data_IF_256375612956
#
_entry.id   IF_256375612956
#
_cell.length_a   1.000
_cell.length_b   1.000
_cell.length_c   1.000
_cell.angle_alpha   90.00
_cell.angle_beta   90.00
_cell.angle_gamma   90.00
#
_symmetry.space_group_name_H-M   'P 1'
#
loop_
_entity.id
_entity.type
_entity.pdbx_description
1 polymer ?
#
# COMPACT_ATOMS: atom_id res chain seq x y z
N UNK A 1 38.64 -12.77 -12.00
CA UNK A 1 37.92 -11.93 -12.73
C UNK A 1 38.67 -10.34 -12.38
N UNK A 2 38.45 -9.51 -13.19
CA UNK A 2 39.81 -8.40 -13.30
C UNK A 2 39.14 -7.47 -12.23
N UNK A 3 39.56 -6.72 -11.41
CA UNK A 3 38.99 -6.02 -10.10
C UNK A 3 38.18 -5.20 -10.58
N UNK A 4 38.42 -4.25 -11.85
CA UNK A 4 37.72 -3.11 -12.72
C UNK A 4 36.00 -3.79 -12.93
N UNK A 5 36.30 -5.16 -13.02
CA UNK A 5 34.62 -5.76 -13.15
C UNK A 5 33.91 -6.34 -12.37
N UNK A 6 34.95 -6.15 -11.14
CA UNK A 6 34.13 -6.64 -9.40
C UNK A 6 33.61 -5.34 -9.15
N UNK A 7 34.32 -4.25 -9.06
CA UNK A 7 34.55 -2.73 -8.91
C UNK A 7 32.92 -1.92 -9.44
N UNK A 8 32.40 -2.42 -11.05
CA UNK A 8 31.51 -1.68 -11.50
C UNK A 8 30.22 -2.64 -11.67
N UNK A 9 30.14 -3.98 -11.32
CA UNK A 9 29.38 -4.86 -10.78
C UNK A 9 28.72 -4.28 -9.03
N UNK A 10 29.74 -4.00 -8.14
CA UNK A 10 29.26 -3.35 -7.00
C UNK A 10 28.75 -2.33 -7.00
N UNK A 11 29.77 -1.35 -7.72
CA UNK A 11 28.93 0.11 -7.88
C UNK A 11 27.13 0.16 -8.46
N UNK A 12 26.49 -0.74 -9.46
CA UNK A 12 25.47 -0.79 -10.50
C UNK A 12 24.90 -1.37 -9.06
N UNK A 13 25.35 -2.22 -8.29
CA UNK A 13 24.14 -3.01 -7.37
C UNK A 13 24.00 -2.10 -6.20
N UNK A 14 24.78 -1.20 -5.13
CA UNK A 14 24.87 -0.16 -4.71
C UNK A 14 23.90 1.00 -5.29
N UNK A 15 24.26 1.42 -6.52
CA UNK A 15 23.35 2.34 -7.08
C UNK A 15 21.87 1.99 -7.60
N UNK A 16 21.46 0.92 -7.53
CA UNK A 16 19.89 0.15 -7.57
C UNK A 16 19.19 -0.10 -6.63
N UNK A 17 19.95 -0.60 -4.90
CA UNK A 17 19.87 -0.76 -3.71
C UNK A 17 19.41 0.76 -3.40
N UNK A 18 20.18 1.51 -3.78
CA UNK A 18 20.33 3.66 -2.89
C UNK A 18 18.84 3.75 -3.97
N UNK A 19 18.48 3.37 -5.28
CA UNK A 19 17.68 3.91 -6.28
C UNK A 19 16.32 3.21 -5.78
N UNK A 20 16.32 1.66 -5.46
CA UNK A 20 14.89 1.37 -4.46
C UNK A 20 14.56 1.67 -3.06
N UNK A 21 16.09 1.58 -2.42
CA UNK A 21 15.75 2.42 -0.91
C UNK A 21 15.24 3.71 -0.81
N UNK A 22 15.71 4.71 -2.31
CA UNK A 22 15.34 5.99 -2.28
C UNK A 22 13.44 6.34 -2.22
N UNK A 23 13.13 5.22 -3.76
CA UNK A 23 12.17 4.87 -4.16
C UNK A 23 10.95 4.24 -3.02
N UNK A 24 11.75 3.86 -2.19
CA UNK A 24 10.94 2.70 -1.14
C UNK A 24 10.55 3.80 0.12
N UNK A 25 12.16 4.07 0.58
CA UNK A 25 11.86 5.63 1.41
C UNK A 25 11.05 6.82 0.56
N UNK A 26 11.36 7.03 -0.19
CA UNK A 26 10.30 8.16 -0.93
C UNK A 26 8.60 8.02 -0.91
N UNK A 27 8.67 6.73 -1.38
CA UNK A 27 6.78 6.26 -0.79
C UNK A 27 6.51 6.06 0.43
N UNK A 28 7.80 5.47 1.40
CA UNK A 28 6.84 5.51 2.10
C UNK A 28 6.59 7.00 3.09
N UNK A 29 7.43 7.57 3.16
CA UNK A 29 7.31 9.02 3.47
C UNK A 29 6.05 10.32 3.28
N UNK A 30 6.11 9.91 1.91
CA UNK A 30 4.95 10.90 0.75
C UNK A 30 4.00 9.93 0.44
N UNK A 31 3.67 9.30 0.55
CA UNK A 31 2.39 8.09 -0.46
C UNK A 31 1.55 8.05 0.36
N UNK A 32 2.20 7.64 1.72
CA UNK A 32 1.10 6.84 3.34
C UNK A 32 0.43 8.08 4.05
N UNK A 33 0.60 9.65 3.73
CA UNK A 33 0.16 10.58 5.32
C UNK A 33 -0.26 11.69 4.51
N UNK A 34 -1.38 11.99 2.65
CA UNK A 34 -1.83 12.88 2.24
C UNK A 34 -3.14 12.38 1.93
N UNK A 35 -3.66 11.10 0.73
CA UNK A 35 -5.03 11.33 0.49
C UNK A 35 -5.53 10.16 1.33
N UNK A 36 -5.35 9.68 2.24
CA UNK A 36 -5.50 8.81 3.42
C UNK A 36 -5.93 10.18 4.38
N UNK A 37 -5.25 10.75 4.50
CA UNK A 37 -5.37 12.25 5.95
C UNK A 37 -6.48 12.93 4.93
N UNK A 38 -6.88 13.11 3.88
CA UNK A 38 -7.79 13.92 3.09
C UNK A 38 -9.07 12.98 3.03
N UNK A 39 -8.96 11.34 2.77
CA UNK A 39 -10.47 11.22 3.00
C UNK A 39 -10.96 11.02 4.60
N UNK A 40 -10.35 10.56 5.22
CA UNK A 40 -10.49 10.30 6.79
C UNK A 40 -10.92 11.42 7.35
N UNK A 41 -10.29 12.76 6.98
CA UNK A 41 -10.39 14.12 7.60
C UNK A 41 -11.92 14.25 7.20
N UNK A 42 -12.01 14.15 6.25
CA UNK A 42 -13.37 14.98 5.13
C UNK A 42 -14.70 13.97 5.89
N UNK A 43 -13.98 12.11 6.16
CA UNK A 43 -15.44 11.56 6.61
C UNK A 43 -15.97 11.87 7.85
N UNK A 44 -14.53 12.48 8.73
CA UNK A 44 -15.02 12.76 10.08
C UNK A 44 -15.38 14.47 10.50
N UNK A 45 -15.03 15.06 9.61
CA UNK A 45 -15.26 16.79 9.47
C UNK A 45 -16.53 17.13 8.66
N UNK A 46 -16.85 16.77 7.61
CA UNK A 46 -17.38 17.18 6.40
C UNK A 46 -18.89 16.18 6.70
N UNK A 47 -19.01 15.35 6.84
CA UNK A 47 -20.29 14.13 6.99
C UNK A 47 -20.41 13.95 8.08
N UNK A 48 -20.32 15.12 9.13
CA UNK A 48 -21.10 14.87 10.74
C UNK A 48 -21.31 13.50 11.15
N UNK A 49 -21.00 12.92 11.07
CA UNK A 49 -21.50 11.19 11.38
C UNK A 49 -22.31 11.16 13.13
N UNK A 50 -23.50 10.90 13.28
CA UNK A 50 -23.90 10.49 13.69
C UNK A 50 -23.50 9.80 14.80
N UNK A 51 -23.34 9.16 16.07
CA UNK A 51 -22.65 8.27 17.62
C UNK A 51 -22.94 6.99 17.05
N UNK A 52 -23.81 6.85 16.19
CA UNK A 52 -24.76 5.21 15.87
C UNK A 52 -23.54 5.05 14.81
N UNK A 53 -23.47 6.06 13.55
CA UNK A 53 -22.39 5.94 12.11
C UNK A 53 -21.01 5.80 12.83
N UNK A 54 -20.71 6.39 13.78
CA UNK A 54 -19.01 6.50 13.86
C UNK A 54 -18.65 4.99 14.87
N UNK A 55 -19.48 4.70 15.35
CA UNK A 55 -19.16 3.54 16.10
C UNK A 55 -19.84 1.77 15.05
N UNK A 56 -20.06 2.27 13.95
CA UNK A 56 -20.65 1.79 12.56
C UNK A 56 -19.02 1.41 11.90
N UNK A 57 -18.85 2.85 11.88
CA UNK A 57 -17.35 3.13 11.50
C UNK A 57 -15.88 2.43 11.48
N UNK A 58 -16.06 2.71 13.39
CA UNK A 58 -14.82 2.12 14.25
C UNK A 58 -15.01 0.65 14.12
N UNK A 59 -15.77 0.00 13.55
CA UNK A 59 -15.88 -1.40 13.77
C UNK A 59 -15.82 -2.36 12.53
N UNK A 60 -15.64 -1.38 11.33
CA UNK A 60 -15.26 -1.59 10.00
C UNK A 60 -13.26 -1.36 9.67
N UNK A 61 -13.48 -0.13 10.32
CA UNK A 61 -11.96 0.28 10.75
C UNK A 61 -10.77 -0.71 11.42
N UNK A 62 -11.65 -1.92 12.52
CA UNK A 62 -11.00 -2.74 13.29
C UNK A 62 -10.70 -3.38 12.48
N UNK A 63 -11.71 -4.28 11.92
CA UNK A 63 -11.72 -5.41 10.95
C UNK A 63 -10.73 -5.36 9.49
N UNK A 64 -10.56 -3.64 9.22
CA UNK A 64 -9.88 -3.57 8.27
C UNK A 64 -8.65 -3.87 8.46
N UNK A 65 -7.86 -3.07 9.50
CA UNK A 65 -6.73 -3.27 9.88
C UNK A 65 -6.07 -4.23 10.19
N UNK A 66 -6.74 -5.28 10.77
CA UNK A 66 -6.43 -6.99 11.01
C UNK A 66 -5.86 -7.24 9.45
N UNK A 67 -7.26 -7.05 8.21
CA UNK A 67 -6.46 -7.38 7.32
C UNK A 67 -5.74 -7.13 6.51
N UNK A 68 -5.40 -5.99 6.93
CA UNK A 68 -4.60 -4.82 6.26
C UNK A 68 -2.73 -5.61 6.67
N UNK A 69 -3.06 -5.68 8.02
CA UNK A 69 -1.65 -6.00 8.81
C UNK A 69 -1.64 -7.52 8.42
N UNK A 70 -2.15 -8.52 8.27
CA UNK A 70 -1.98 -10.15 7.47
C UNK A 70 -1.07 -9.65 6.47
N UNK A 71 -1.65 -8.83 5.52
CA UNK A 71 -1.03 -8.82 3.72
C UNK A 71 -0.21 -7.91 4.42
N UNK A 72 0.29 -7.21 4.62
CA UNK A 72 1.75 -6.21 4.80
C UNK A 72 2.54 -7.45 5.61
N UNK A 73 2.39 -8.78 6.29
CA UNK A 73 3.14 -9.25 6.87
C UNK A 73 3.37 -10.39 5.98
N UNK A 74 2.01 -10.53 5.10
CA UNK A 74 2.57 -11.40 3.98
C UNK A 74 3.66 -11.11 2.56
N UNK A 75 3.54 -9.64 2.30
CA UNK A 75 4.66 -8.89 1.55
C UNK A 75 5.73 -9.04 2.10
N UNK A 76 6.20 -8.85 3.43
CA UNK A 76 7.19 -8.70 3.93
C UNK A 76 8.24 -10.04 4.51
N UNK A 77 6.90 -10.78 4.52
CA UNK A 77 7.96 -11.97 4.61
C UNK A 77 8.40 -12.97 2.69
N UNK A 78 7.47 -12.47 2.20
CA UNK A 78 7.96 -12.86 0.57
C UNK A 78 8.86 -12.06 0.27
N UNK A 79 9.43 -10.50 0.51
CA UNK A 79 10.77 -9.91 0.56
C UNK A 79 11.73 -10.68 1.43
N UNK A 80 11.90 -11.45 2.52
CA UNK A 80 12.72 -12.15 3.32
C UNK A 80 13.04 -13.64 2.28
N UNK A 81 11.92 -13.79 1.67
CA UNK A 81 12.36 -15.33 0.85
C UNK A 81 13.00 -14.74 -0.90
N UNK A 82 12.66 -13.99 -1.15
CA UNK A 82 13.29 -13.15 -2.42
C UNK A 82 14.47 -12.92 -2.08
N UNK A 83 14.69 -12.30 -0.37
CA UNK A 83 16.53 -12.11 -0.46
C UNK A 83 17.19 -13.19 -0.36
N UNK A 84 16.36 -14.21 -0.08
CA UNK A 84 17.25 -15.75 0.27
C UNK A 84 17.56 -16.33 -0.90
N UNK A 85 16.41 -16.53 -2.18
CA UNK A 85 16.46 -16.81 -2.84
C UNK A 85 17.63 -16.09 -4.15
N UNK A 86 17.85 -14.62 -4.40
CA UNK A 86 19.06 -13.99 -4.68
C UNK A 86 19.99 -14.60 -4.21
N UNK A 87 20.26 -15.14 -2.98
CA UNK A 87 21.52 -15.48 -2.69
C UNK A 87 21.97 -16.68 -3.19
N UNK A 88 20.99 -17.55 -3.14
CA UNK A 88 20.95 -19.08 -3.63
C UNK A 88 20.77 -19.35 -5.30
N UNK A 89 20.18 -18.44 -5.69
CA UNK A 89 20.15 -18.92 -7.37
C UNK A 89 20.84 -17.70 -8.08
N UNK A 90 21.53 -16.98 -7.39
CA UNK A 90 22.06 -15.13 -8.29
C UNK A 90 21.67 -15.21 -9.60
N UNK A 91 20.45 -15.15 -10.21
CA UNK A 91 19.54 -14.76 -10.81
C UNK A 91 18.15 -15.04 -10.95
N UNK A 92 17.51 -14.87 -11.88
CA UNK A 92 15.75 -14.92 -11.67
C UNK A 92 15.59 -16.25 -12.09
N UNK A 93 15.81 -17.22 -11.01
CA UNK A 93 15.57 -18.34 -10.60
C UNK A 93 13.92 -18.65 -9.92
N UNK A 94 13.56 -20.22 -9.95
CA UNK A 94 12.37 -20.50 -9.70
C UNK A 94 11.84 -19.67 -8.72
N UNK A 95 12.42 -19.27 -7.40
CA UNK A 95 12.66 -19.09 -6.06
C UNK A 95 12.24 -17.44 -6.57
N UNK A 96 12.91 -16.52 -7.06
CA UNK A 96 12.75 -15.29 -7.41
C UNK A 96 11.60 -15.37 -7.80
N UNK A 97 11.55 -15.61 -8.54
CA UNK A 97 10.01 -15.79 -9.46
C UNK A 97 8.61 -16.24 -8.38
N UNK A 98 8.57 -16.75 -7.72
CA UNK A 98 7.95 -17.00 -6.89
C UNK A 98 7.58 -16.31 -5.38
N UNK A 99 8.53 -15.75 -5.12
CA UNK A 99 8.61 -14.31 -4.12
C UNK A 99 8.11 -13.50 -4.67
N UNK A 100 8.33 -12.88 -5.92
CA UNK A 100 7.61 -12.19 -6.50
C UNK A 100 6.26 -11.86 -7.17
N UNK A 101 6.01 -13.00 -7.08
CA UNK A 101 4.47 -13.59 -7.36
C UNK A 101 3.39 -13.36 -6.30
N UNK A 102 4.21 -14.06 -5.28
CA UNK A 102 3.50 -13.77 -4.06
C UNK A 102 3.70 -12.58 -3.29
N UNK A 103 4.72 -11.41 -3.65
CA UNK A 103 4.72 -10.31 -3.17
C UNK A 103 3.65 -9.51 -3.82
N UNK A 104 3.42 -9.42 -4.93
CA UNK A 104 2.53 -9.20 -5.96
C UNK A 104 0.95 -9.59 -5.73
N UNK A 105 0.94 -10.70 -5.30
CA UNK A 105 -0.61 -11.20 -4.97
C UNK A 105 -0.98 -10.44 -3.85
N UNK A 106 -0.02 -10.32 -2.48
CA UNK A 106 -0.86 -9.70 -1.27
C UNK A 106 -0.78 -8.20 -1.66
N UNK A 107 0.06 -7.70 -2.45
CA UNK A 107 0.25 -6.19 -2.69
C UNK A 107 -1.56 -6.32 -3.55
N UNK A 108 -1.95 -6.67 -4.95
CA UNK A 108 -2.85 -6.47 -5.30
C UNK A 108 -4.39 -7.05 -4.35
N UNK A 109 -4.74 -7.87 -3.16
CA UNK A 109 -5.07 -8.30 -1.98
C UNK A 109 -5.46 -6.92 -1.40
N UNK A 110 -4.35 -6.73 -1.23
CA UNK A 110 -4.50 -5.11 -0.19
C UNK A 110 -4.95 -3.95 -0.91
N UNK A 111 -4.97 -3.70 -2.39
CA UNK A 111 -5.31 -2.93 -2.53
C UNK A 111 -6.58 -2.92 -3.05
N UNK A 112 -7.80 -3.91 -3.18
CA UNK A 112 -8.68 -4.86 -3.31
C UNK A 112 -9.20 -4.71 -2.01
N UNK A 113 -8.58 -4.73 -0.75
CA UNK A 113 -9.65 -4.74 0.66
C UNK A 113 -9.56 -2.89 0.82
N UNK A 114 -8.74 -2.17 0.30
CA UNK A 114 -8.26 -0.87 0.76
C UNK A 114 -10.36 -0.14 -0.10
N UNK A 115 -10.31 -0.14 -1.59
CA UNK A 115 -11.45 -0.25 -2.36
C UNK A 115 -12.92 -0.92 -1.45
N UNK A 116 -12.68 -1.82 -0.98
CA UNK A 116 -13.98 -2.58 -0.48
C UNK A 116 -14.17 -1.83 1.06
N UNK A 117 -13.05 -1.32 1.55
CA UNK A 117 -13.50 -0.74 2.91
C UNK A 117 -14.25 0.69 2.72
N UNK A 118 -12.99 1.25 1.70
CA UNK A 118 -13.67 2.61 1.30
C UNK A 118 -15.67 2.24 1.08
N UNK A 119 -15.46 1.35 0.12
CA UNK A 119 -17.46 1.38 -0.31
C UNK A 119 -18.23 0.87 0.91
N UNK A 120 -17.80 -0.22 1.94
CA UNK A 120 -18.27 -0.58 3.43
C UNK A 120 -18.72 0.39 4.68
N UNK A 121 -17.68 1.58 4.33
CA UNK A 121 -17.94 3.07 5.06
C UNK A 121 -18.74 4.05 4.30
N UNK A 122 -19.14 3.65 2.73
CA UNK A 122 -20.25 4.72 2.15
C UNK A 122 -21.75 3.80 2.90
N UNK A 123 -21.78 2.43 2.83
CA UNK A 123 -23.06 1.93 3.30
C UNK A 123 -23.91 2.13 4.50
N UNK A 124 -22.99 3.14 5.26
CA UNK A 124 -23.25 3.52 6.73
C UNK A 124 -23.72 5.01 6.25
N UNK A 125 -23.78 5.45 5.16
CA UNK A 125 -24.07 6.88 5.22
C UNK A 125 -25.24 7.26 4.98
N UNK A 126 -26.22 8.18 5.26
CA UNK A 126 -27.50 8.60 4.62
C UNK A 126 -27.04 9.19 3.05
N UNK A 127 -28.50 9.04 1.92
CA UNK A 127 -28.19 9.61 0.99
C UNK A 127 -27.43 10.81 0.67
N UNK A 128 -27.52 11.80 1.40
CA UNK A 128 -27.14 13.36 1.34
C UNK A 128 -25.50 13.18 1.70
N UNK A 129 -25.20 12.26 2.96
CA UNK A 129 -23.71 11.73 3.28
C UNK A 129 -22.91 11.20 1.96
N UNK A 130 -23.68 10.31 1.70
CA UNK A 130 -22.85 9.58 0.30
C UNK A 130 -22.61 10.51 -0.80
N UNK A 131 -23.72 11.19 -1.21
CA UNK A 131 -23.13 12.61 -1.95
C UNK A 131 -21.65 13.13 -1.86
N UNK A 132 -21.68 13.50 -0.77
CA UNK A 132 -20.70 14.64 -0.49
C UNK A 132 -19.43 13.80 -0.40
N UNK A 133 -19.87 12.09 0.16
CA UNK A 133 -18.36 11.64 0.33
C UNK A 133 -18.08 11.12 -1.39
N UNK A 134 -18.94 10.76 -2.31
CA UNK A 134 -19.00 9.91 -3.61
C UNK A 134 -17.99 11.39 -4.31
N UNK A 135 -18.72 12.93 -3.93
CA UNK A 135 -17.79 13.68 -4.77
C UNK A 135 -16.82 14.11 -4.36
N UNK A 136 -16.19 13.75 -3.15
CA UNK A 136 -14.49 13.76 -2.38
C UNK A 136 -13.50 12.69 -2.66
N UNK A 137 -13.95 11.00 -3.00
CA UNK A 137 -13.66 10.31 -3.40
C UNK A 137 -13.35 10.17 -4.81
N UNK A 138 -14.02 10.91 -5.81
CA UNK A 138 -13.72 11.35 -7.10
C UNK A 138 -12.33 12.28 -7.61
N UNK A 139 -12.72 13.54 -6.58
CA UNK A 139 -11.94 14.67 -6.63
C UNK A 139 -10.24 13.94 -5.95
N UNK A 140 -10.74 13.24 -4.70
CA UNK A 140 -8.81 12.79 -4.51
C UNK A 140 -8.34 11.64 -5.67
N UNK A 141 -9.12 10.90 -6.27
CA UNK A 141 -8.77 10.10 -7.54
C UNK A 141 -8.53 11.00 -8.78
N UNK A 142 -9.17 12.11 -9.13
CA UNK A 142 -8.99 12.57 -10.31
C UNK A 142 -8.04 13.73 -9.96
N UNK A 143 -7.34 14.00 -8.81
CA UNK A 143 -6.49 15.35 -8.32
C UNK A 143 -4.96 15.23 -9.53
N UNK A 144 -4.64 15.90 -9.90
CA UNK A 144 -3.49 15.66 -10.97
C UNK A 144 -2.09 16.03 -9.69
N UNK A 145 -1.70 15.09 -10.21
CA UNK A 145 -0.59 15.02 -9.15
C UNK A 145 0.58 16.16 -9.50
N UNK A 146 0.80 17.50 -8.82
CA UNK A 146 1.45 18.41 -8.71
C UNK A 146 2.67 17.88 -9.47
#
# INVERSE_FOLDING_TARGET
>A
MTPRLRGLLITVVVALAAGFAGVGLGKLIFDRNQHQATLHEVIHRELHLTPAQTRQIENLESAFRVRREALEMEMRAANAELASAIRDEHGYGSRVSAAVGRFHHAMGQLQTEMIQHVFAMREVLTPDQKEVFDNTVVSALTAETP
#
